data_IF_639247095424
#
_entry.id   IF_639247095424
#
_cell.length_a   1.000
_cell.length_b   1.000
_cell.length_c   1.000
_cell.angle_alpha   90.00
_cell.angle_beta   90.00
_cell.angle_gamma   90.00
#
_symmetry.space_group_name_H-M   'P 1'
#
loop_
_entity.id
_entity.type
_entity.pdbx_description
1 polymer ?
#
# COMPACT_ATOMS: atom_id res chain seq x y z
N UNK A 1 -16.29 -33.20 -33.03
CA UNK A 1 -16.83 -33.24 -34.04
C UNK A 1 -17.48 -31.93 -34.50
N UNK A 2 -17.49 -31.77 -35.45
CA UNK A 2 -17.73 -30.41 -36.50
C UNK A 2 -19.40 -29.81 -35.81
N UNK A 3 -18.84 -27.87 -35.56
CA UNK A 3 -20.14 -27.31 -36.23
C UNK A 3 -21.17 -27.21 -34.87
N UNK A 4 -21.58 -26.29 -34.39
CA UNK A 4 -21.81 -24.70 -34.78
C UNK A 4 -22.22 -24.12 -33.47
N UNK A 5 -21.10 -22.48 -34.53
CA UNK A 5 -21.47 -21.30 -33.48
C UNK A 5 -23.14 -20.63 -33.98
N UNK A 6 -23.68 -20.85 -32.76
CA UNK A 6 -25.32 -20.86 -32.64
C UNK A 6 -25.45 -19.26 -31.98
N UNK A 7 -25.66 -18.14 -32.89
CA UNK A 7 -26.41 -16.75 -32.53
C UNK A 7 -27.56 -17.40 -33.09
N UNK A 8 -28.05 -17.08 -31.86
CA UNK A 8 -29.59 -16.49 -31.85
C UNK A 8 -30.52 -16.26 -30.58
N UNK A 9 -30.03 -15.05 -30.46
CA UNK A 9 -30.90 -13.82 -30.22
C UNK A 9 -32.01 -13.49 -29.25
N UNK A 10 -31.45 -12.40 -28.30
CA UNK A 10 -32.21 -11.55 -27.95
C UNK A 10 -32.07 -11.39 -26.25
N UNK A 11 -30.71 -11.65 -26.07
CA UNK A 11 -29.86 -11.30 -24.75
C UNK A 11 -28.51 -11.40 -25.32
N UNK A 12 -27.78 -10.52 -25.19
CA UNK A 12 -26.34 -10.65 -25.65
C UNK A 12 -25.46 -11.74 -24.16
N UNK A 13 -25.45 -12.48 -24.28
CA UNK A 13 -24.86 -13.43 -23.49
C UNK A 13 -23.52 -14.23 -24.26
N UNK A 14 -22.09 -13.19 -24.18
CA UNK A 14 -21.21 -14.59 -24.30
C UNK A 14 -20.58 -15.47 -23.30
N UNK A 15 -20.75 -16.49 -23.18
CA UNK A 15 -19.62 -17.22 -22.22
C UNK A 15 -18.29 -17.25 -22.88
N UNK A 16 -17.47 -16.92 -22.34
CA UNK A 16 -16.28 -16.49 -22.46
C UNK A 16 -15.27 -17.64 -21.67
N UNK A 17 -15.15 -18.72 -21.72
CA UNK A 17 -14.02 -19.48 -21.47
C UNK A 17 -13.15 -19.18 -20.62
N UNK A 18 -13.05 -18.50 -19.84
CA UNK A 18 -11.21 -17.56 -19.52
C UNK A 18 -10.84 -16.04 -19.21
N UNK A 19 -11.99 -15.51 -18.76
CA UNK A 19 -11.60 -13.86 -18.62
C UNK A 19 -11.04 -14.30 -16.84
N UNK A 20 -10.37 -13.88 -16.88
CA UNK A 20 -9.91 -13.50 -15.11
C UNK A 20 -10.99 -12.91 -14.62
N UNK A 21 -11.20 -13.76 -13.06
CA UNK A 21 -11.90 -12.83 -12.35
C UNK A 21 -12.13 -11.79 -12.08
N UNK A 22 -12.88 -10.70 -12.36
CA UNK A 22 -12.39 -9.06 -12.10
C UNK A 22 -12.22 -9.02 -10.73
N UNK A 23 -11.20 -8.97 -9.86
CA UNK A 23 -9.97 -8.45 -8.85
C UNK A 23 -10.56 -7.07 -8.61
N UNK A 24 -11.38 -6.61 -9.26
CA UNK A 24 -11.40 -4.97 -8.85
C UNK A 24 -12.17 -4.49 -8.14
N UNK A 25 -12.61 -5.41 -7.51
CA UNK A 25 -13.51 -5.02 -6.16
C UNK A 25 -12.84 -5.32 -4.87
N UNK A 26 -11.74 -6.39 -4.75
CA UNK A 26 -11.06 -6.19 -3.56
C UNK A 26 -9.91 -5.81 -3.03
N UNK A 27 -9.04 -5.38 -4.62
CA UNK A 27 -7.84 -3.90 -4.26
C UNK A 27 -8.40 -3.06 -4.92
N UNK A 28 -9.93 -2.72 -5.56
CA UNK A 28 -10.04 -1.71 -5.94
C UNK A 28 -9.91 -0.62 -4.43
N UNK A 29 -10.28 -1.01 -3.61
CA UNK A 29 -10.07 -0.52 -1.84
C UNK A 29 -8.75 -0.15 -1.69
N UNK A 30 -7.60 -0.68 -2.27
CA UNK A 30 -6.44 -0.44 -2.32
C UNK A 30 -5.31 0.62 -3.30
N UNK A 31 -6.53 1.54 -2.91
CA UNK A 31 -5.95 2.76 -3.49
C UNK A 31 -4.52 3.41 -2.94
N UNK A 32 -3.30 3.24 -3.93
CA UNK A 32 -2.37 3.76 -3.49
C UNK A 32 -2.53 5.00 -3.08
N UNK A 33 -2.67 5.63 -2.09
CA UNK A 33 -2.91 6.59 -1.01
C UNK A 33 -1.69 7.56 -1.92
N UNK A 34 -1.88 8.21 -2.68
CA UNK A 34 -1.19 9.37 -3.44
C UNK A 34 0.02 9.71 -2.36
N UNK A 35 -0.44 9.86 -0.84
CA UNK A 35 0.71 9.89 -0.03
C UNK A 35 0.67 9.05 0.48
N UNK A 36 1.28 7.78 0.07
CA UNK A 36 1.97 6.66 0.70
C UNK A 36 3.49 7.04 1.23
N UNK A 37 3.25 7.51 2.44
CA UNK A 37 4.41 7.98 3.85
C UNK A 37 5.37 6.72 3.64
N UNK A 38 5.14 5.98 3.25
CA UNK A 38 5.98 4.60 3.37
C UNK A 38 7.08 4.45 2.23
N UNK A 39 6.62 5.24 1.28
CA UNK A 39 7.29 5.58 -0.17
C UNK A 39 8.07 7.13 -0.04
N UNK A 40 8.06 7.59 0.81
CA UNK A 40 8.88 8.59 0.59
C UNK A 40 10.47 8.49 1.48
N UNK A 41 11.42 8.99 0.65
CA UNK A 41 12.49 8.91 1.47
C UNK A 41 12.97 9.53 2.89
N UNK A 42 13.60 9.57 3.70
CA UNK A 42 13.94 9.91 5.11
C UNK A 42 14.20 11.53 4.45
N UNK A 43 13.38 12.37 5.56
CA UNK A 43 13.82 13.35 5.67
C UNK A 43 13.79 14.09 7.13
N UNK A 44 14.83 14.37 7.64
CA UNK A 44 15.67 15.13 9.13
C UNK A 44 14.63 16.24 9.10
N UNK A 45 14.75 17.15 8.17
CA UNK A 45 14.31 18.37 8.42
C UNK A 45 15.10 19.32 8.91
N UNK A 46 15.05 20.85 8.98
CA UNK A 46 16.31 21.91 9.03
C UNK A 46 16.30 22.07 10.86
N UNK A 47 15.95 21.57 11.56
CA UNK A 47 16.00 21.79 12.72
C UNK A 47 17.20 21.09 13.61
N UNK A 48 17.97 22.00 14.69
CA UNK A 48 19.46 20.54 15.33
C UNK A 48 18.68 19.72 17.03
N UNK A 49 17.43 19.39 16.89
CA UNK A 49 16.76 18.94 18.24
C UNK A 49 17.07 17.24 17.69
N UNK A 50 17.87 16.76 17.91
CA UNK A 50 18.01 15.74 16.92
C UNK A 50 17.10 14.38 18.25
N UNK A 51 16.28 13.81 17.45
CA UNK A 51 15.92 12.26 18.56
C UNK A 51 15.44 11.51 17.29
N UNK A 52 16.28 9.93 17.83
CA UNK A 52 15.98 8.71 16.95
C UNK A 52 14.82 8.68 16.89
N UNK A 53 14.04 8.25 15.62
CA UNK A 53 12.93 7.87 15.07
C UNK A 53 12.98 6.57 14.04
N UNK A 54 12.11 6.18 13.78
CA UNK A 54 12.13 5.07 12.65
C UNK A 54 11.76 5.69 10.75
N UNK A 55 12.12 5.27 10.40
CA UNK A 55 11.62 5.63 8.70
C UNK A 55 11.56 3.64 8.00
N UNK A 56 10.66 3.63 7.36
CA UNK A 56 10.72 2.44 6.41
C UNK A 56 11.51 3.25 4.97
N UNK A 57 12.56 1.75 5.00
CA UNK A 57 13.55 1.56 3.44
C UNK A 57 13.35 0.41 2.44
N UNK A 58 12.28 1.32 1.82
CA UNK A 58 11.91 0.34 0.61
C UNK A 58 12.55 -0.43 0.05
N UNK A 59 13.81 0.14 -0.18
CA UNK A 59 15.09 -0.94 -0.73
C UNK A 59 15.54 -2.45 -0.14
N UNK A 60 15.59 -2.07 1.28
CA UNK A 60 15.75 -2.96 2.12
C UNK A 60 14.70 -3.83 3.14
N UNK A 61 13.59 -3.55 2.68
CA UNK A 61 12.23 -3.72 3.14
C UNK A 61 12.04 -3.43 4.52
N UNK A 62 12.76 -2.83 5.18
CA UNK A 62 13.16 -2.59 6.42
C UNK A 62 12.85 -1.22 7.31
N UNK A 63 12.39 -1.67 8.85
CA UNK A 63 12.31 -0.22 8.84
C UNK A 63 13.75 0.14 10.08
N UNK A 64 14.28 1.46 9.74
CA UNK A 64 15.43 1.80 10.26
C UNK A 64 15.40 2.69 10.79
N UNK A 65 16.82 2.86 12.20
CA UNK A 65 16.87 4.63 12.81
C UNK A 65 17.55 5.42 12.05
N UNK A 66 17.08 7.06 12.44
CA UNK A 66 17.52 8.00 11.54
C UNK A 66 17.06 9.04 12.42
N UNK A 67 18.23 10.67 12.55
CA UNK A 67 17.94 11.15 13.43
C UNK A 67 17.05 12.64 12.87
N UNK A 68 16.05 12.75 13.36
CA UNK A 68 15.49 13.69 12.78
C UNK A 68 15.24 15.33 13.90
N UNK A 69 15.40 16.10 13.34
CA UNK A 69 15.73 17.03 13.65
C UNK A 69 14.95 18.41 14.45
N UNK A 70 13.59 17.51 14.80
CA UNK A 70 12.87 17.75 15.32
C UNK A 70 11.54 19.21 14.89
N UNK A 71 11.74 19.10 13.99
CA UNK A 71 10.89 19.88 13.16
C UNK A 71 10.82 19.47 11.41
N UNK A 72 9.43 20.42 10.94
CA UNK A 72 9.20 19.59 9.38
C UNK A 72 9.56 18.23 9.22
N UNK A 73 10.31 18.12 7.56
CA UNK A 73 10.69 17.01 7.12
C UNK A 73 9.32 16.32 6.71
N UNK A 74 9.30 15.13 6.23
CA UNK A 74 8.15 14.09 6.19
C UNK A 74 7.51 13.34 7.17
N UNK A 75 6.62 12.39 5.87
CA UNK A 75 5.85 11.32 6.84
C UNK A 75 6.11 10.37 7.12
N UNK A 76 7.30 9.61 6.65
CA UNK A 76 8.11 8.26 6.59
C UNK A 76 9.05 8.85 7.95
N UNK A 77 8.39 8.91 8.95
CA UNK A 77 8.75 8.94 10.58
C UNK A 77 8.14 8.21 11.77
N UNK A 78 8.65 7.51 12.16
CA UNK A 78 7.89 6.54 13.39
C UNK A 78 8.27 6.44 14.52
N UNK A 79 8.00 6.62 15.60
CA UNK A 79 8.11 6.57 17.04
C UNK A 79 8.92 5.69 17.65
N UNK A 80 8.29 4.22 16.98
CA UNK A 80 8.93 2.84 16.74
C UNK A 80 8.74 1.99 15.78
N UNK A 81 10.15 0.83 16.22
CA UNK A 81 10.31 0.25 14.81
C UNK A 81 8.73 -0.65 14.59
N UNK A 82 8.10 -0.70 15.71
CA UNK A 82 6.83 -1.77 15.67
C UNK A 82 5.45 -1.11 14.51
N UNK A 83 5.87 0.72 14.88
CA UNK A 83 5.12 1.49 14.32
C UNK A 83 5.12 1.33 12.88
N UNK A 84 6.51 1.38 12.92
CA UNK A 84 6.90 1.75 11.05
C UNK A 84 6.54 0.40 10.70
N UNK A 85 6.69 -0.93 10.89
CA UNK A 85 6.48 -2.46 10.50
C UNK A 85 4.98 -2.08 10.24
N UNK A 86 4.17 -2.14 10.98
CA UNK A 86 2.71 -1.64 11.00
C UNK A 86 1.99 -1.06 10.09
N UNK A 87 2.92 0.29 9.74
CA UNK A 87 2.32 0.91 8.91
C UNK A 87 2.91 0.53 7.38
N UNK A 88 4.12 0.03 7.36
CA UNK A 88 4.65 0.02 6.22
C UNK A 88 4.85 -1.68 5.57
N UNK A 89 5.07 -2.33 6.36
CA UNK A 89 4.90 -3.53 5.88
C UNK A 89 3.92 -4.85 5.88
N UNK A 90 2.99 -4.34 6.92
CA UNK A 90 2.00 -5.06 6.95
C UNK A 90 0.58 -4.67 6.90
N UNK A 91 0.59 -3.34 5.51
CA UNK A 91 -0.75 -2.65 5.36
C UNK A 91 -2.21 -4.01 5.30
N UNK A 92 -1.49 -4.99 4.59
CA UNK A 92 -2.64 -5.70 3.43
C UNK A 92 -2.99 -7.50 4.65
N UNK A 93 -2.19 -7.18 5.78
CA UNK A 93 -2.89 -8.59 6.72
C UNK A 93 -3.71 -7.87 7.80
N UNK A 94 -3.96 -6.54 8.56
CA UNK A 94 -5.25 -6.58 9.22
C UNK A 94 -6.33 -5.30 8.58
N UNK A 95 -7.47 -5.95 8.83
CA UNK A 95 -8.49 -5.06 8.24
C UNK A 95 -9.26 -4.54 9.25
N UNK A 96 -8.99 -5.36 10.57
CA UNK A 96 -9.67 -5.17 11.80
C UNK A 96 -8.92 -5.17 12.95
N UNK A 97 -8.73 -3.37 12.90
CA UNK A 97 -8.61 -2.59 14.86
C UNK A 97 -7.77 -1.50 14.01
N UNK A 98 -8.12 0.20 14.13
CA UNK A 98 -7.36 0.82 15.34
C UNK A 98 -8.59 1.87 15.10
N UNK A 99 -9.40 2.18 15.88
CA UNK A 99 -9.87 3.23 16.33
C UNK A 99 -8.88 3.63 17.66
N UNK A 100 -8.73 5.43 17.55
CA UNK A 100 -7.56 6.13 18.33
C UNK A 100 -8.04 7.40 18.00
#
# INVERSE_FOLDING_TARGET
MLRIVAVILLLNVQFNSGEPVEVKSLYGSLQQDPEDRCKETVDPGPCQYYQTKWFWDEADESCKEFHYGGCMGNKNRFNTKHECLKQCRYKLFNPVAVPG
#
